data_IF_583266147720
#
_entry.id   IF_583266147720
#
_cell.length_a   1.000
_cell.length_b   1.000
_cell.length_c   1.000
_cell.angle_alpha   90.00
_cell.angle_beta   90.00
_cell.angle_gamma   90.00
#
_symmetry.space_group_name_H-M   'P 1'
#
loop_
_entity.id
_entity.type
_entity.pdbx_description
1 polymer ?
#
# COMPACT_ATOMS: atom_id res chain seq x y z
N UNK A 1 47.16 -1.30 -11.08
CA UNK A 1 47.53 0.19 -11.90
C UNK A 1 47.30 1.22 -10.60
N UNK A 2 48.10 1.84 -9.99
CA UNK A 2 47.95 2.28 -8.22
C UNK A 2 47.67 4.03 -8.42
N UNK A 3 48.70 4.49 -9.83
CA UNK A 3 48.42 6.16 -10.07
C UNK A 3 47.62 6.14 -11.49
N UNK A 4 47.13 7.10 -12.38
CA UNK A 4 46.17 6.96 -13.37
C UNK A 4 47.30 7.92 -14.06
N UNK A 5 48.41 7.92 -14.17
CA UNK A 5 49.31 9.23 -14.39
C UNK A 5 50.00 8.04 -15.84
N UNK A 6 49.85 7.21 -16.29
CA UNK A 6 50.31 6.75 -17.38
C UNK A 6 49.03 6.89 -18.81
N UNK A 7 48.48 7.33 -18.83
CA UNK A 7 47.17 7.15 -19.88
C UNK A 7 47.41 8.40 -20.71
N UNK A 8 48.13 7.89 -21.70
CA UNK A 8 48.27 9.14 -22.37
C UNK A 8 48.18 9.25 -24.18
N UNK A 9 46.88 9.40 -24.28
CA UNK A 9 46.84 8.87 -25.91
C UNK A 9 47.87 9.82 -26.42
N UNK A 10 48.55 9.63 -27.67
CA UNK A 10 49.53 10.06 -28.36
C UNK A 10 48.65 9.95 -29.90
N UNK A 11 48.69 11.31 -30.67
CA UNK A 11 48.35 11.04 -32.13
C UNK A 11 49.69 11.46 -32.51
N UNK A 12 49.48 11.13 -33.79
CA UNK A 12 50.91 11.92 -34.87
C UNK A 12 50.99 12.78 -35.68
N UNK A 13 49.67 13.95 -34.98
CA UNK A 13 49.06 14.79 -36.40
C UNK A 13 49.20 16.08 -35.31
N UNK A 14 48.50 16.25 -33.88
CA UNK A 14 48.72 17.18 -33.38
C UNK A 14 48.27 16.74 -31.58
N UNK A 15 49.18 17.73 -30.69
CA UNK A 15 49.07 17.71 -29.91
C UNK A 15 47.89 18.28 -28.58
N UNK A 16 47.29 18.67 -29.15
CA UNK A 16 46.37 19.09 -28.78
C UNK A 16 45.22 18.72 -28.21
N UNK A 17 44.84 17.99 -29.40
CA UNK A 17 43.56 17.04 -29.82
C UNK A 17 43.44 15.60 -28.34
N UNK A 18 44.93 15.51 -29.09
CA UNK A 18 45.59 14.46 -27.39
C UNK A 18 45.77 15.21 -26.19
N UNK A 19 45.96 16.22 -25.95
CA UNK A 19 45.62 16.85 -25.06
C UNK A 19 44.33 17.15 -24.29
N UNK A 20 43.71 17.30 -24.96
CA UNK A 20 41.98 17.43 -24.30
C UNK A 20 41.28 16.25 -23.97
N UNK A 21 41.87 15.08 -25.02
CA UNK A 21 40.84 14.10 -24.68
C UNK A 21 42.05 13.30 -23.54
N UNK A 22 43.01 13.90 -23.57
CA UNK A 22 43.93 12.71 -21.91
C UNK A 22 43.53 13.79 -20.77
N UNK A 23 42.57 14.61 -20.56
CA UNK A 23 42.33 15.76 -20.10
C UNK A 23 41.33 15.51 -19.86
N UNK A 24 39.78 14.79 -20.68
CA UNK A 24 38.74 14.49 -20.66
C UNK A 24 38.73 13.12 -19.87
N UNK A 25 39.34 12.06 -20.22
CA UNK A 25 39.73 11.01 -19.40
C UNK A 25 40.08 10.98 -18.08
N UNK A 26 41.43 11.54 -17.67
CA UNK A 26 41.87 12.25 -16.64
C UNK A 26 40.28 12.78 -15.46
N UNK A 27 39.64 13.53 -16.22
CA UNK A 27 39.04 13.98 -15.47
C UNK A 27 37.78 13.69 -15.42
N UNK A 28 37.76 12.47 -16.34
CA UNK A 28 36.08 11.58 -16.05
C UNK A 28 36.45 10.21 -15.03
N UNK A 29 37.63 9.54 -14.57
CA UNK A 29 38.27 8.88 -14.28
C UNK A 29 38.93 9.24 -12.91
N UNK A 30 39.15 10.61 -12.28
CA UNK A 30 39.22 11.33 -11.02
C UNK A 30 38.30 11.87 -10.74
N UNK A 31 38.14 12.04 -9.15
CA UNK A 31 36.86 12.86 -8.54
C UNK A 31 36.92 14.48 -8.63
N UNK A 32 37.15 14.51 -9.64
CA UNK A 32 37.45 15.99 -10.17
C UNK A 32 36.25 17.11 -10.20
N UNK A 33 35.16 16.47 -10.51
CA UNK A 33 34.14 17.15 -10.96
C UNK A 33 32.73 17.06 -9.29
N UNK A 34 33.53 16.08 -8.18
CA UNK A 34 33.18 16.05 -7.18
C UNK A 34 33.35 16.96 -5.88
N UNK A 35 32.77 17.68 -5.03
CA UNK A 35 33.26 18.75 -3.89
C UNK A 35 32.44 17.62 -2.63
N UNK A 36 33.57 17.02 -2.14
CA UNK A 36 33.37 16.42 -0.57
C UNK A 36 33.48 17.36 0.78
N UNK A 37 32.50 17.47 1.44
CA UNK A 37 32.24 18.94 2.18
C UNK A 37 31.50 18.25 3.73
N UNK A 38 31.97 18.52 4.88
CA UNK A 38 31.07 18.43 5.87
C UNK A 38 30.56 19.99 6.36
N UNK A 39 29.01 19.66 6.34
CA UNK A 39 28.63 20.97 6.52
C UNK A 39 27.92 21.18 8.08
N UNK A 40 28.29 22.37 8.75
CA UNK A 40 27.43 23.03 9.76
C UNK A 40 26.50 23.66 10.07
N UNK A 41 26.30 24.31 8.82
CA UNK A 41 25.45 25.26 8.73
C UNK A 41 24.29 24.88 7.64
N UNK A 42 23.18 25.95 6.78
CA UNK A 42 23.16 26.03 5.80
C UNK A 42 24.33 26.69 4.09
N UNK A 43 24.48 25.37 3.13
CA UNK A 43 25.04 25.36 2.20
C UNK A 43 24.51 26.46 1.19
N UNK A 44 24.74 27.36 0.83
CA UNK A 44 24.08 27.62 -0.73
C UNK A 44 24.98 27.30 -1.87
N UNK A 45 24.95 26.65 -2.75
CA UNK A 45 25.67 26.31 -4.06
C UNK A 45 25.24 27.86 -5.05
N UNK A 46 26.43 27.93 -5.71
CA UNK A 46 26.37 28.51 -7.06
C UNK A 46 27.03 28.00 -8.29
N UNK A 47 26.89 28.04 -9.19
CA UNK A 47 27.26 27.61 -10.93
C UNK A 47 28.42 27.29 -11.08
N UNK A 48 29.55 28.43 -10.37
CA UNK A 48 30.90 27.75 -9.92
C UNK A 48 31.07 26.48 -9.23
N UNK A 49 30.14 25.98 -8.63
CA UNK A 49 30.21 24.46 -7.70
C UNK A 49 30.36 23.87 -9.03
N UNK A 50 30.82 22.33 -8.27
CA UNK A 50 31.35 21.09 -8.88
C UNK A 50 29.96 20.48 -9.02
N UNK A 51 29.29 19.87 -9.96
CA UNK A 51 28.07 18.89 -10.63
C UNK A 51 28.14 18.27 -9.20
N UNK A 52 28.94 17.45 -8.68
CA UNK A 52 28.32 16.10 -7.76
C UNK A 52 29.07 16.88 -6.76
N UNK A 53 27.75 16.68 -5.70
CA UNK A 53 27.90 17.86 -4.25
C UNK A 53 27.75 16.39 -3.54
N UNK A 54 28.80 15.59 -2.93
CA UNK A 54 29.19 14.52 -1.90
C UNK A 54 29.19 15.81 -0.13
N UNK A 55 28.07 15.62 0.21
CA UNK A 55 27.71 16.37 1.96
C UNK A 55 27.47 15.69 2.56
N UNK A 56 27.99 15.64 3.74
CA UNK A 56 27.94 15.45 5.51
C UNK A 56 27.40 16.81 6.12
N UNK A 57 25.97 16.55 6.72
CA UNK A 57 25.49 17.26 7.57
C UNK A 57 25.62 16.96 9.10
N UNK A 58 26.34 17.73 9.89
CA UNK A 58 26.96 17.73 11.22
C UNK A 58 26.20 18.43 12.38
N UNK A 59 25.92 17.44 12.97
CA UNK A 59 24.97 17.97 14.57
C UNK A 59 23.51 18.30 14.59
N UNK A 60 22.85 18.47 13.09
CA UNK A 60 21.32 18.66 12.75
C UNK A 60 21.12 18.81 11.45
N UNK A 61 19.60 18.24 11.07
CA UNK A 61 19.63 18.26 9.21
C UNK A 61 20.61 19.88 9.22
N UNK A 62 20.77 19.86 7.74
CA UNK A 62 21.16 20.60 7.20
C UNK A 62 20.11 21.55 5.39
N UNK A 63 20.26 22.51 5.12
CA UNK A 63 19.79 23.03 4.24
C UNK A 63 20.50 23.13 3.33
N UNK A 64 20.67 22.69 1.63
CA UNK A 64 21.25 23.08 0.77
C UNK A 64 20.58 23.50 0.08
N UNK A 65 20.88 24.77 0.04
CA UNK A 65 20.08 25.31 -0.87
C UNK A 65 20.79 25.38 -2.49
N UNK A 66 20.10 25.23 -3.93
CA UNK A 66 20.61 25.42 -4.84
C UNK A 66 21.03 26.88 -5.59
N UNK A 67 21.67 27.05 -6.69
CA UNK A 67 22.02 28.11 -7.31
C UNK A 67 20.64 28.63 -7.54
N UNK A 68 21.09 30.06 -7.28
CA UNK A 68 20.29 31.42 -8.04
C UNK A 68 20.03 31.22 -9.45
N UNK A 69 18.44 30.55 -9.88
CA UNK A 69 17.86 30.09 -11.43
C UNK A 69 18.82 30.95 -12.72
N UNK A 70 19.22 30.26 -13.29
CA UNK A 70 19.78 30.67 -14.60
C UNK A 70 20.09 30.00 -15.65
N UNK A 71 20.02 30.27 -16.97
CA UNK A 71 19.83 29.41 -18.12
C UNK A 71 21.55 28.99 -18.26
N UNK A 72 22.74 29.48 -17.47
CA UNK A 72 24.01 29.03 -17.23
C UNK A 72 23.89 27.48 -16.21
N UNK A 73 23.33 27.77 -15.69
CA UNK A 73 23.33 26.30 -14.67
C UNK A 73 23.29 24.72 -14.80
N UNK A 74 24.13 24.79 -14.56
CA UNK A 74 24.63 22.99 -14.70
C UNK A 74 23.80 22.22 -13.73
N UNK A 75 23.82 21.21 -14.26
CA UNK A 75 23.06 20.02 -13.20
C UNK A 75 23.79 19.05 -12.05
N UNK A 76 23.00 19.52 -10.91
CA UNK A 76 23.78 18.77 -9.88
C UNK A 76 23.03 17.83 -9.32
N UNK A 77 23.99 16.72 -8.93
CA UNK A 77 23.68 15.58 -8.16
C UNK A 77 24.37 16.16 -6.65
N UNK A 78 23.36 15.68 -5.49
CA UNK A 78 23.75 15.73 -4.43
C UNK A 78 23.38 14.24 -3.57
N UNK A 79 24.34 14.41 -2.57
CA UNK A 79 24.70 12.96 -2.18
C UNK A 79 24.85 12.76 -0.72
N UNK A 80 23.89 12.94 0.01
CA UNK A 80 24.38 12.73 1.85
C UNK A 80 25.14 11.46 2.01
N UNK A 81 26.58 11.66 2.29
CA UNK A 81 27.33 11.24 2.70
C UNK A 81 27.54 10.34 3.94
N UNK A 82 26.67 11.89 5.20
CA UNK A 82 26.52 11.57 6.30
C UNK A 82 26.00 10.35 6.95
N UNK A 83 25.92 9.98 8.14
CA UNK A 83 26.10 8.92 9.46
C UNK A 83 24.02 8.82 9.80
N UNK A 84 24.01 10.37 9.90
CA UNK A 84 23.02 10.55 10.97
C UNK A 84 21.76 11.73 10.84
N UNK A 85 22.36 12.54 10.50
CA UNK A 85 21.43 13.67 9.91
C UNK A 85 21.41 14.09 7.97
N UNK A 86 19.99 14.52 7.96
CA UNK A 86 19.41 14.63 6.64
C UNK A 86 20.17 15.83 5.90
N UNK A 87 19.83 16.06 4.98
CA UNK A 87 20.44 16.97 3.96
C UNK A 87 19.13 17.51 3.04
N UNK A 88 18.34 18.78 3.27
CA UNK A 88 17.17 19.12 2.73
C UNK A 88 17.49 20.08 1.82
N UNK A 89 17.31 19.91 0.37
CA UNK A 89 17.40 20.41 -1.05
C UNK A 89 16.36 20.87 -1.08
N UNK A 90 16.72 22.83 -0.94
CA UNK A 90 15.80 23.54 -1.61
C UNK A 90 16.09 24.31 -2.51
N UNK A 91 15.47 25.76 -2.78
CA UNK A 91 15.57 26.33 -4.04
C UNK A 91 16.05 27.39 -2.84
N UNK A 92 16.94 28.55 -3.78
CA UNK A 92 18.20 29.40 -3.44
C UNK A 92 17.50 30.49 -1.82
N UNK A 93 16.04 30.74 -2.28
CA UNK A 93 15.26 31.60 -1.09
C UNK A 93 14.81 30.61 -0.02
N UNK A 94 15.24 28.95 -0.11
CA UNK A 94 14.62 28.14 1.15
C UNK A 94 13.09 28.30 0.93
N UNK A 95 12.19 28.68 0.60
CA UNK A 95 10.75 28.54 0.03
C UNK A 95 9.97 27.44 -0.61
N UNK A 96 11.15 26.82 -1.21
CA UNK A 96 10.83 25.18 -1.83
C UNK A 96 11.40 24.11 -1.63
N UNK A 97 10.95 23.01 -0.44
CA UNK A 97 11.64 21.67 -0.85
C UNK A 97 11.78 21.02 -1.93
N UNK A 98 13.18 20.39 -2.14
CA UNK A 98 12.79 19.51 -3.35
C UNK A 98 13.11 18.20 -3.10
N UNK A 99 13.88 18.11 -2.16
CA UNK A 99 14.21 16.88 -1.50
C UNK A 99 14.47 16.84 -0.11
N UNK A 100 14.31 15.50 0.95
CA UNK A 100 15.46 15.53 2.26
C UNK A 100 16.00 14.35 2.14
N UNK A 101 17.39 14.47 2.12
CA UNK A 101 17.99 13.06 1.74
C UNK A 101 18.16 12.64 3.01
N UNK A 102 18.39 11.41 3.13
CA UNK A 102 18.43 10.51 4.55
C UNK A 102 19.87 10.45 4.13
N UNK A 103 20.61 9.57 5.50
CA UNK A 103 22.10 8.88 5.44
C UNK A 103 22.27 8.13 3.97
N UNK A 104 23.29 7.86 2.71
CA UNK A 104 23.23 7.30 2.12
C UNK A 104 22.25 7.77 0.75
N UNK A 105 21.33 8.87 0.56
CA UNK A 105 20.33 9.40 -0.57
C UNK A 105 21.19 10.10 -1.11
N UNK A 106 20.76 10.33 -2.74
CA UNK A 106 20.87 11.57 -3.66
C UNK A 106 19.86 11.44 -4.25
N UNK A 107 19.88 12.84 -4.60
CA UNK A 107 18.83 13.80 -5.78
C UNK A 107 19.80 14.48 -7.08
N UNK A 108 19.20 14.35 -8.31
CA UNK A 108 19.71 14.38 -9.23
C UNK A 108 18.96 15.78 -9.92
N UNK A 109 19.14 16.98 -9.78
CA UNK A 109 18.50 18.83 -10.22
C UNK A 109 18.97 18.76 -11.26
N UNK A 110 17.74 19.27 -11.95
CA UNK A 110 17.76 19.81 -13.29
C UNK A 110 17.70 21.44 -13.75
N UNK A 111 17.69 22.26 -14.01
CA UNK A 111 17.62 23.85 -14.28
C UNK A 111 16.83 23.28 -15.65
N UNK A 112 15.79 24.22 -15.43
CA UNK A 112 14.97 23.99 -16.81
C UNK A 112 15.23 25.36 -17.26
N UNK A 113 16.07 25.48 -18.06
CA UNK A 113 16.50 27.14 -18.80
C UNK A 113 16.09 28.14 -17.99
N UNK A 114 16.50 28.24 -16.85
CA UNK A 114 16.72 29.44 -15.91
C UNK A 114 14.97 29.77 -15.60
N UNK A 115 13.84 28.67 -15.83
CA UNK A 115 12.63 29.18 -15.66
C UNK A 115 12.14 28.12 -13.97
N UNK A 116 12.82 27.36 -13.98
CA UNK A 116 12.40 26.74 -12.58
C UNK A 116 13.53 25.47 -12.32
N UNK A 117 14.37 24.94 -10.81
CA UNK A 117 14.79 24.00 -10.97
C UNK A 117 13.66 22.49 -11.08
N UNK A 118 14.02 21.40 -11.40
CA UNK A 118 13.46 20.18 -11.54
C UNK A 118 14.26 19.27 -11.00
N UNK A 119 13.41 18.26 -10.42
CA UNK A 119 13.90 17.18 -9.50
C UNK A 119 13.86 15.75 -10.96
N UNK A 120 14.71 14.80 -10.97
CA UNK A 120 14.67 14.31 -12.43
C UNK A 120 14.68 12.97 -11.80
N UNK A 121 16.05 12.50 -10.68
CA UNK A 121 15.90 11.56 -10.07
C UNK A 121 15.76 11.40 -8.50
N UNK A 122 15.46 11.06 -7.62
CA UNK A 122 15.86 10.69 -6.20
C UNK A 122 15.39 9.56 -5.61
N UNK A 123 17.09 8.93 -5.39
CA UNK A 123 17.17 7.71 -4.76
C UNK A 123 16.36 7.51 -3.05
N UNK A 124 14.99 7.48 -3.11
CA UNK A 124 14.47 7.27 -1.50
C UNK A 124 14.79 6.10 -1.35
N UNK A 125 15.54 5.97 -0.63
CA UNK A 125 15.93 4.98 0.14
C UNK A 125 14.84 4.25 1.47
N UNK A 126 14.33 5.62 1.78
CA UNK A 126 13.19 5.69 2.80
C UNK A 126 11.44 5.51 2.31
N UNK A 127 11.95 5.78 1.14
CA UNK A 127 10.46 5.13 -0.53
C UNK A 127 10.29 3.51 -1.04
N UNK A 128 10.38 2.87 0.17
CA UNK A 128 10.63 1.89 -0.57
C UNK A 128 11.83 0.59 0.19
N UNK A 129 11.89 0.86 1.60
CA UNK A 129 12.57 -0.65 1.76
C UNK A 129 12.17 -1.53 1.24
N UNK A 130 13.35 -2.30 0.38
CA UNK A 130 13.25 -3.47 -0.32
C UNK A 130 12.19 -4.10 -0.32
N UNK A 131 11.35 -3.76 -1.79
CA UNK A 131 10.77 -4.31 -2.73
C UNK A 131 10.55 -5.67 -2.49
N UNK A 132 11.03 -6.77 -1.68
CA UNK A 132 10.29 -8.00 -1.60
C UNK A 132 9.19 -7.63 -1.37
N UNK A 133 7.91 -7.75 -2.11
CA UNK A 133 6.66 -7.94 -2.39
C UNK A 133 6.21 -8.16 -0.50
N UNK A 134 5.92 -7.11 0.26
CA UNK A 134 5.59 -7.73 1.65
C UNK A 134 3.82 -8.23 1.12
N UNK A 135 3.74 -8.91 1.79
CA UNK A 135 2.00 -9.10 2.07
C UNK A 135 1.30 -8.19 2.40
N UNK A 136 1.85 -8.00 3.30
CA UNK A 136 0.82 -6.76 4.15
C UNK A 136 1.99 -5.62 4.20
N UNK A 137 1.28 -4.59 3.89
CA UNK A 137 1.50 -2.96 3.53
C UNK A 137 0.85 -2.08 5.16
N UNK A 138 1.51 -1.26 5.38
CA UNK A 138 1.06 -0.37 6.18
C UNK A 138 -0.49 0.34 6.01
N UNK A 139 -1.51 0.49 6.35
CA UNK A 139 -2.39 1.24 6.03
C UNK A 139 -1.85 2.70 6.32
N UNK A 140 -2.13 3.60 5.15
CA UNK A 140 -1.86 4.85 4.94
C UNK A 140 -1.90 5.80 5.81
N UNK A 141 -2.40 7.58 6.11
CA UNK A 141 -2.89 8.32 6.67
C UNK A 141 -3.73 8.07 7.75
N UNK A 142 -2.78 7.37 8.56
CA UNK A 142 -2.52 7.25 10.92
C UNK A 142 -4.12 7.04 10.98
N UNK A 143 -4.73 5.60 10.27
CA UNK A 143 -5.94 4.82 10.82
C UNK A 143 -6.33 5.11 12.22
N UNK A 144 -7.87 5.60 12.39
CA UNK A 144 -8.18 5.58 13.74
C UNK A 144 -9.57 5.13 13.47
N UNK A 145 -9.77 3.63 14.31
CA UNK A 145 -11.06 3.25 14.82
C UNK A 145 -12.27 3.91 15.60
N UNK A 146 -13.05 4.13 14.63
CA UNK A 146 -14.64 4.49 15.20
C UNK A 146 -15.71 4.05 15.32
N UNK A 147 -16.00 2.23 15.18
CA UNK A 147 -16.84 1.80 15.70
C UNK A 147 -16.02 0.11 15.96
N UNK A 148 -16.93 -0.92 16.07
CA UNK A 148 -16.09 -2.06 16.02
C UNK A 148 -16.40 -2.74 14.56
N UNK A 149 -16.83 -2.15 13.45
CA UNK A 149 -16.80 -2.28 12.22
C UNK A 149 -16.48 -1.32 11.43
N UNK A 150 -16.00 -0.23 12.00
CA UNK A 150 -15.44 1.06 11.19
C UNK A 150 -14.26 1.66 11.53
N UNK A 151 -13.36 2.39 10.55
CA UNK A 151 -12.53 3.19 10.97
C UNK A 151 -12.45 4.14 9.83
N UNK A 152 -11.47 5.13 10.02
CA UNK A 152 -11.23 6.66 9.38
C UNK A 152 -9.54 6.76 9.15
N UNK A 153 -9.86 6.64 7.76
CA UNK A 153 -8.33 6.79 7.48
C UNK A 153 -7.91 8.29 6.96
N UNK A 154 -6.92 9.23 7.61
CA UNK A 154 -6.86 10.59 7.10
C UNK A 154 -6.10 11.03 5.48
N UNK A 155 -6.59 11.32 4.76
CA UNK A 155 -6.52 11.09 3.70
C UNK A 155 -6.16 12.75 2.69
N UNK A 156 -5.48 14.08 3.88
CA UNK A 156 -5.03 15.17 3.86
C UNK A 156 -4.04 15.19 2.19
N UNK A 157 -5.01 15.50 1.11
CA UNK A 157 -4.17 15.93 0.21
C UNK A 157 -3.71 14.89 -0.90
N UNK A 158 -4.06 13.85 -0.89
CA UNK A 158 -4.27 12.82 -1.55
C UNK A 158 -5.49 12.57 -3.06
N UNK A 159 -6.18 13.62 -2.34
CA UNK A 159 -7.64 14.08 -3.24
C UNK A 159 -7.74 12.02 -3.85
N UNK A 160 -8.73 11.76 -2.74
CA UNK A 160 -9.83 10.15 -2.96
C UNK A 160 -8.29 8.64 -3.60
N UNK A 161 -7.58 8.91 -3.22
CA UNK A 161 -6.43 7.67 -3.37
C UNK A 161 -6.76 6.77 -2.54
N UNK A 162 -7.05 6.76 -1.19
CA UNK A 162 -7.39 5.60 -0.41
C UNK A 162 -8.19 4.75 0.05
N UNK A 163 -9.08 5.65 -0.47
CA UNK A 163 -10.60 4.88 -0.90
C UNK A 163 -10.84 3.96 -1.87
N UNK A 164 -9.91 3.95 -3.00
CA UNK A 164 -9.33 2.94 -4.53
C UNK A 164 -8.44 2.14 -4.15
N UNK A 165 -7.02 2.29 -2.70
CA UNK A 165 -6.37 1.46 -2.53
C UNK A 165 -7.23 0.50 -1.12
N UNK A 166 -8.26 0.68 -0.71
CA UNK A 166 -8.77 0.17 0.63
C UNK A 166 -10.29 0.09 0.03
N UNK A 167 -10.33 -0.70 -1.30
CA UNK A 167 -11.45 -0.18 -1.44
C UNK A 167 -12.48 -1.94 -1.12
N UNK A 168 -13.89 -2.52 -1.40
CA UNK A 168 -14.07 -3.63 -1.18
C UNK A 168 -13.62 -4.70 -1.69
N UNK A 169 -13.20 -5.77 -0.72
CA UNK A 169 -12.57 -7.03 -1.07
C UNK A 169 -11.16 -6.78 -0.49
N UNK A 170 -10.77 -5.33 0.07
CA UNK A 170 -9.52 -5.46 0.34
C UNK A 170 -9.14 -6.29 1.41
N UNK A 171 -8.20 -7.39 2.04
CA UNK A 171 -8.18 -7.83 3.46
C UNK A 171 -7.35 -6.86 4.15
N UNK A 172 -7.59 -6.68 5.69
CA UNK A 172 -6.91 -6.02 6.66
C UNK A 172 -6.74 -6.88 8.13
N UNK A 173 -5.43 -6.48 7.90
CA UNK A 173 -4.93 -6.99 9.44
C UNK A 173 -4.47 -6.31 10.26
N UNK A 174 -4.87 -6.25 11.61
CA UNK A 174 -4.14 -5.43 12.77
C UNK A 174 -3.92 -6.59 13.96
N UNK A 175 -3.09 -5.80 14.93
CA UNK A 175 -3.17 -6.57 15.86
C UNK A 175 -3.66 -5.94 17.43
N UNK A 176 -4.24 -6.37 18.38
CA UNK A 176 -5.57 -6.51 19.22
C UNK A 176 -4.64 -7.25 20.54
N UNK A 177 -3.88 -6.56 21.61
CA UNK A 177 -3.63 -6.79 22.72
C UNK A 177 -2.70 -8.11 22.31
N UNK A 178 -1.63 -8.13 21.70
CA UNK A 178 -0.64 -9.31 20.94
C UNK A 178 -1.61 -11.07 20.44
N UNK A 179 -2.94 -10.49 19.93
CA UNK A 179 -4.05 -11.21 18.89
C UNK A 179 -3.71 -10.60 17.31
N UNK A 180 -3.57 -11.48 16.90
CA UNK A 180 -3.58 -11.06 14.98
C UNK A 180 -4.99 -10.71 14.96
N UNK A 181 -5.89 -9.59 14.13
CA UNK A 181 -7.29 -10.16 13.48
C UNK A 181 -7.15 -9.48 12.10
N UNK A 182 -8.56 -10.22 11.39
CA UNK A 182 -8.45 -9.79 10.27
C UNK A 182 -10.11 -9.69 9.99
N UNK A 183 -9.91 -8.79 8.79
CA UNK A 183 -11.51 -8.79 8.29
C UNK A 183 -11.44 -7.87 6.90
N UNK A 184 -12.49 -8.30 5.90
CA UNK A 184 -12.85 -7.67 4.93
C UNK A 184 -13.14 -6.12 4.53
N UNK A 185 -12.74 -5.54 3.83
CA UNK A 185 -13.60 -4.08 3.99
C UNK A 185 -14.88 -4.40 3.10
N UNK A 186 -16.02 -3.48 3.20
CA UNK A 186 -17.10 -3.97 2.58
C UNK A 186 -17.37 -2.52 1.90
N UNK A 187 -17.22 -1.73 2.45
CA UNK A 187 -17.08 -0.11 2.08
C UNK A 187 -15.85 1.04 2.29
N UNK A 188 -15.76 1.81 1.43
CA UNK A 188 -14.42 3.04 1.53
C UNK A 188 -15.07 4.28 0.76
N UNK A 189 -15.61 5.11 1.89
CA UNK A 189 -16.15 6.26 1.53
C UNK A 189 -15.38 7.58 1.77
N UNK A 190 -14.80 8.10 0.39
CA UNK A 190 -13.96 9.67 0.59
C UNK A 190 -14.99 10.66 1.26
N UNK A 191 -14.94 11.45 1.98
CA UNK A 191 -15.44 12.77 2.38
C UNK A 191 -14.64 13.66 3.47
N UNK A 192 -14.16 14.57 3.03
CA UNK A 192 -13.95 16.10 3.63
C UNK A 192 -11.75 15.74 4.02
N UNK A 193 -11.60 15.34 3.55
CA UNK A 193 -9.76 14.38 3.02
C UNK A 193 -9.79 12.92 4.20
N UNK A 194 -10.70 12.42 4.68
CA UNK A 194 -11.12 11.43 5.43
C UNK A 194 -11.96 10.08 4.44
N UNK A 195 -11.13 8.64 4.86
CA UNK A 195 -12.02 7.67 4.13
C UNK A 195 -12.99 7.18 5.08
N UNK A 196 -13.57 6.93 5.51
CA UNK A 196 -14.32 5.94 6.08
C UNK A 196 -14.54 4.56 5.43
N UNK A 197 -14.24 3.82 6.70
CA UNK A 197 -13.67 1.95 5.84
C UNK A 197 -14.77 1.54 6.76
N UNK A 198 -15.65 0.80 6.33
CA UNK A 198 -16.35 -0.75 6.90
C UNK A 198 -16.35 -2.04 6.40
N UNK A 199 -15.96 -2.86 7.51
CA UNK A 199 -15.34 -4.22 7.75
C UNK A 199 -16.42 -5.21 7.79
N UNK A 200 -16.04 -6.53 7.73
CA UNK A 200 -17.12 -7.46 8.40
C UNK A 200 -15.70 -8.86 8.48
N UNK A 201 -15.64 -9.65 8.82
CA UNK A 201 -14.93 -10.46 10.11
C UNK A 201 -14.67 -10.31 10.95
N UNK A 202 -13.10 -10.35 11.79
CA UNK A 202 -13.04 -10.31 13.32
C UNK A 202 -13.60 -8.66 13.87
N UNK A 203 -14.13 -8.70 15.11
CA UNK A 203 -14.53 -7.56 15.65
C UNK A 203 -13.68 -6.41 15.83
N UNK A 204 -13.22 -5.40 15.53
CA UNK A 204 -12.10 -4.07 15.77
C UNK A 204 -12.70 -4.01 16.52
N UNK A 205 -12.11 -4.05 18.35
CA UNK A 205 -12.61 -3.53 19.38
C UNK A 205 -11.18 -2.68 19.89
N UNK A 206 -10.03 -2.79 19.33
CA UNK A 206 -8.53 -2.19 19.18
C UNK A 206 -8.29 -1.71 18.21
N UNK A 207 -6.76 -0.95 18.32
CA UNK A 207 -5.52 -1.33 17.11
C UNK A 207 -4.82 -0.51 17.67
N UNK A 208 -3.79 -1.81 18.33
CA UNK A 208 -2.34 -1.83 18.49
C UNK A 208 -1.37 -0.71 17.26
N UNK A 209 -0.81 0.07 18.62
CA UNK A 209 -0.26 1.68 17.18
C UNK A 209 0.89 0.72 15.95
N UNK A 210 0.25 1.09 14.91
CA UNK A 210 0.89 1.08 13.68
C UNK A 210 0.81 -0.43 13.58
N UNK A 211 -0.26 -1.18 13.64
CA UNK A 211 -0.42 -2.37 13.52
C UNK A 211 -0.78 -2.82 12.18
N UNK A 212 -1.95 -1.89 11.97
CA UNK A 212 -2.96 -2.12 10.82
C UNK A 212 -2.27 -2.49 9.42
N UNK A 213 -2.41 -2.91 8.91
CA UNK A 213 -2.17 -3.57 7.29
C UNK A 213 -3.19 -4.37 6.62
N UNK A 214 -3.11 -3.32 5.09
CA UNK A 214 -3.85 -4.20 3.99
C UNK A 214 -2.90 -4.72 3.56
N UNK A 215 -3.77 -5.98 2.64
CA UNK A 215 -3.22 -7.29 2.00
C UNK A 215 -3.07 -6.38 0.74
N UNK A 216 -2.06 -7.70 -0.26
CA UNK A 216 -1.48 -7.47 -1.41
C UNK A 216 -2.60 -8.33 -2.31
N UNK A 217 -3.49 -9.24 -1.88
CA UNK A 217 -4.22 -9.83 -2.22
C UNK A 217 -6.47 -9.70 -1.47
N UNK A 218 -6.83 -9.73 -2.88
CA UNK A 218 -8.49 -9.41 -1.95
C UNK A 218 -8.99 -10.66 -1.63
N UNK A 219 -9.76 -10.62 -0.26
CA UNK A 219 -11.09 -11.70 -0.32
C UNK A 219 -10.83 -12.40 -1.46
N UNK A 220 -11.12 -14.08 -1.41
CA UNK A 220 -11.37 -14.84 -2.47
C UNK A 220 -13.29 -15.24 -2.49
N UNK A 221 -13.81 -15.78 -3.30
CA UNK A 221 -14.80 -16.06 -2.93
C UNK A 221 -15.39 -17.31 -3.21
N UNK A 222 -16.61 -17.58 -2.72
CA UNK A 222 -17.45 -19.16 -3.19
C UNK A 222 -18.63 -18.82 -2.98
N UNK A 223 -19.35 -19.16 -4.43
CA UNK A 223 -20.61 -19.00 -4.94
C UNK A 223 -21.36 -20.18 -5.26
N UNK A 224 -22.37 -20.16 -4.08
CA UNK A 224 -23.47 -21.49 -4.74
C UNK A 224 -24.75 -20.18 -5.08
N UNK A 225 -25.43 -21.19 -5.59
CA UNK A 225 -27.13 -20.68 -6.21
C UNK A 225 -27.70 -21.68 -5.94
N UNK A 226 -29.27 -21.60 -5.91
CA UNK A 226 -30.64 -22.26 -6.07
C UNK A 226 -31.26 -21.83 -6.30
N UNK A 227 -31.57 -22.53 -8.09
CA UNK A 227 -32.90 -21.85 -8.73
C UNK A 227 -33.60 -22.06 -8.68
N UNK A 228 -34.75 -21.48 -9.30
CA UNK A 228 -36.10 -21.85 -8.86
C UNK A 228 -36.81 -21.07 -7.98
N UNK A 229 -38.16 -21.40 -7.21
CA UNK A 229 -38.70 -21.45 -6.31
C UNK A 229 -38.13 -21.58 -4.76
N UNK A 230 -37.70 -20.99 -4.25
CA UNK A 230 -37.53 -21.30 -2.93
C UNK A 230 -38.31 -21.96 -1.96
N UNK A 231 -39.09 -22.55 -1.80
CA UNK A 231 -40.77 -23.08 -1.41
C UNK A 231 -40.15 -24.55 -0.14
N UNK A 232 -38.99 -24.65 -0.14
CA UNK A 232 -39.29 -25.75 1.43
C UNK A 232 -37.98 -25.43 2.31
N UNK A 233 -37.59 -25.12 3.09
CA UNK A 233 -36.53 -25.59 4.09
C UNK A 233 -35.81 -27.45 3.84
N UNK A 234 -34.22 -27.26 4.37
CA UNK A 234 -33.63 -28.43 3.26
C UNK A 234 -32.39 -28.16 4.00
N UNK A 235 -31.60 -29.08 3.81
CA UNK A 235 -29.63 -29.24 4.36
C UNK A 235 -29.64 -29.49 2.66
N UNK A 236 -28.21 -29.00 2.54
CA UNK A 236 -26.96 -29.18 1.57
C UNK A 236 -27.97 -28.45 0.26
N UNK A 237 -28.58 -27.71 0.28
CA UNK A 237 -30.24 -27.63 -0.62
C UNK A 237 -28.80 -26.96 -1.92
N UNK A 238 -27.62 -26.50 -2.13
CA UNK A 238 -26.79 -26.37 -3.32
C UNK A 238 -25.61 -27.52 -3.59
N UNK A 239 -24.91 -27.04 -4.44
CA UNK A 239 -23.94 -27.47 -4.01
C UNK A 239 -22.80 -27.40 -3.05
N UNK A 240 -21.48 -28.29 -2.71
CA UNK A 240 -21.05 -28.29 -1.82
C UNK A 240 -19.70 -27.71 -2.40
N UNK A 241 -18.76 -27.17 -1.39
CA UNK A 241 -17.42 -26.99 -1.90
C UNK A 241 -16.53 -27.51 -0.93
N UNK A 242 -15.57 -28.08 -1.30
CA UNK A 242 -14.51 -28.28 -0.42
C UNK A 242 -13.17 -27.49 -0.24
N UNK A 243 -12.77 -26.55 0.98
CA UNK A 243 -11.97 -25.84 1.44
C UNK A 243 -10.40 -26.37 0.89
N UNK A 244 -9.58 -25.73 -0.45
CA UNK A 244 -8.34 -26.41 -0.78
C UNK A 244 -7.20 -25.99 0.10
N UNK A 245 -7.57 -25.51 1.33
CA UNK A 245 -6.69 -24.95 2.10
C UNK A 245 -7.22 -24.64 3.64
N UNK A 246 -6.86 -24.37 4.42
CA UNK A 246 -7.50 -23.85 5.57
C UNK A 246 -7.75 -22.03 5.17
N UNK A 247 -8.85 -21.81 5.33
CA UNK A 247 -9.39 -20.40 5.17
C UNK A 247 -10.80 -20.25 6.31
N UNK A 248 -9.45 -18.48 6.47
CA UNK A 248 -10.36 -17.61 7.28
C UNK A 248 -11.34 -17.04 6.35
N UNK A 249 -12.76 -17.07 7.37
CA UNK A 249 -13.74 -16.74 6.90
C UNK A 249 -14.08 -15.35 7.10
N UNK A 250 -14.39 -14.19 6.52
CA UNK A 250 -15.09 -12.88 7.05
C UNK A 250 -16.44 -12.79 6.78
N UNK A 251 -17.48 -13.17 6.40
CA UNK A 251 -18.64 -12.96 5.75
C UNK A 251 -19.33 -13.27 4.90
N UNK A 252 -20.83 -13.35 4.16
CA UNK A 252 -21.28 -13.49 3.30
C UNK A 252 -22.41 -12.47 2.65
N UNK A 253 -22.50 -12.47 1.61
CA UNK A 253 -23.54 -11.87 1.03
C UNK A 253 -24.91 -12.87 0.25
N UNK A 254 -26.09 -12.82 0.76
CA UNK A 254 -27.12 -13.20 0.00
C UNK A 254 -28.04 -12.61 -1.16
N UNK A 255 -28.47 -12.93 -2.02
CA UNK A 255 -29.32 -11.98 -2.80
C UNK A 255 -30.38 -13.36 -3.69
N UNK A 256 -31.55 -12.86 -3.73
CA UNK A 256 -33.02 -13.46 -4.61
C UNK A 256 -32.71 -12.65 -6.27
N UNK A 257 -33.31 -13.34 -6.83
CA UNK A 257 -33.43 -12.54 -8.15
C UNK A 257 -35.54 -12.40 -8.29
N UNK A 258 -35.73 -12.55 -7.37
CA UNK A 258 -37.20 -11.80 -7.30
C UNK A 258 -37.01 -12.40 -5.73
N UNK A 259 -38.20 -11.09 -5.06
CA UNK A 259 -37.87 -11.31 -3.61
C UNK A 259 -39.39 -12.05 -3.11
N UNK A 260 -39.13 -12.65 -1.91
CA UNK A 260 -39.74 -13.41 -1.29
C UNK A 260 -41.09 -12.17 -0.32
N UNK A 261 -42.15 -12.63 -0.02
CA UNK A 261 -42.98 -12.10 1.06
C UNK A 261 -42.63 -13.09 2.52
N UNK A 262 -41.82 -12.53 3.51
CA UNK A 262 -41.37 -13.30 4.70
C UNK A 262 -40.10 -13.32 4.77
N UNK A 263 -39.58 -14.30 5.65
CA UNK A 263 -37.57 -14.17 5.94
C UNK A 263 -37.26 -15.31 5.02
N UNK A 264 -36.36 -15.32 4.31
CA UNK A 264 -35.61 -16.08 3.96
C UNK A 264 -34.16 -16.82 4.38
N UNK A 265 -33.78 -17.41 5.57
CA UNK A 265 -32.70 -17.35 6.26
C UNK A 265 -31.84 -18.88 5.87
N UNK A 266 -30.40 -18.38 5.63
CA UNK A 266 -29.26 -19.38 4.80
C UNK A 266 -28.60 -19.58 5.88
N UNK A 267 -28.10 -20.97 6.69
CA UNK A 267 -26.84 -21.07 7.20
C UNK A 267 -25.93 -21.48 6.40
N UNK A 268 -24.71 -21.34 6.28
CA UNK A 268 -23.42 -21.80 5.97
C UNK A 268 -22.64 -22.56 6.97
N UNK A 269 -22.35 -24.01 6.19
CA UNK A 269 -21.78 -24.70 7.10
C UNK A 269 -20.19 -25.15 6.84
N UNK A 270 -19.58 -25.66 8.03
CA UNK A 270 -18.41 -26.36 8.04
C UNK A 270 -18.40 -27.26 8.88
N UNK A 271 -18.51 -28.02 8.09
CA UNK A 271 -18.42 -30.01 8.10
C UNK A 271 -20.15 -30.12 9.44
N UNK A 272 -21.08 -29.27 8.70
CA UNK A 272 -22.37 -29.75 9.06
C UNK A 272 -22.41 -28.41 10.81
N UNK A 273 -21.98 -27.83 10.54
CA UNK A 273 -21.68 -26.80 11.62
C UNK A 273 -22.11 -25.23 11.20
N UNK A 274 -22.69 -24.43 11.93
CA UNK A 274 -22.93 -23.33 11.42
C UNK A 274 -21.88 -22.02 11.74
N UNK A 275 -21.52 -21.71 10.60
CA UNK A 275 -20.21 -20.13 10.32
C UNK A 275 -20.72 -18.95 11.07
N UNK A 276 -21.97 -19.16 11.12
CA UNK A 276 -22.57 -17.74 11.36
C UNK A 276 -23.81 -17.91 12.92
N UNK A 277 -23.93 -17.36 13.70
CA UNK A 277 -24.71 -17.34 15.20
C UNK A 277 -25.76 -16.44 14.38
N UNK A 278 -25.46 -15.32 13.73
CA UNK A 278 -26.43 -14.64 13.21
C UNK A 278 -26.41 -14.89 11.64
N UNK A 279 -27.43 -15.48 11.56
CA UNK A 279 -27.27 -16.23 9.86
C UNK A 279 -28.28 -15.19 8.61
N UNK A 280 -27.19 -15.00 7.75
CA UNK A 280 -27.74 -14.15 6.20
C UNK A 280 -29.44 -14.59 6.31
N UNK A 281 -29.97 -13.35 5.97
CA UNK A 281 -31.58 -13.62 5.95
C UNK A 281 -32.01 -12.61 4.90
N UNK A 282 -32.61 -12.67 4.16
CA UNK A 282 -33.38 -11.85 3.28
C UNK A 282 -34.96 -11.79 3.64
N UNK A 283 -35.19 -10.15 4.12
CA UNK A 283 -36.81 -9.63 4.98
C UNK A 283 -37.35 -9.57 3.86
N UNK A 284 -38.52 -9.65 3.99
CA UNK A 284 -40.29 -9.09 3.32
C UNK A 284 -39.89 -8.46 2.18
N UNK A 285 -39.35 -8.20 0.73
CA UNK A 285 -39.61 -7.63 -0.44
C UNK A 285 -37.90 -7.04 -0.45
N UNK A 286 -37.11 -7.77 0.18
CA UNK A 286 -35.70 -6.92 -0.12
C UNK A 286 -35.09 -8.20 -0.97
N UNK A 287 -34.87 -8.10 -2.19
CA UNK A 287 -33.78 -8.91 -3.10
C UNK A 287 -32.02 -9.08 -2.53
N UNK A 288 -31.71 -8.60 -1.67
CA UNK A 288 -30.19 -8.72 -0.83
C UNK A 288 -30.19 -8.85 0.34
N UNK A 289 -29.55 -9.46 1.44
CA UNK A 289 -28.88 -9.19 2.59
C UNK A 289 -27.57 -8.88 2.28
N UNK A 290 -27.31 -8.10 2.62
CA UNK A 290 -25.32 -7.71 2.36
C UNK A 290 -24.29 -7.84 3.40
N UNK A 291 -23.21 -7.68 3.47
CA UNK A 291 -22.25 -7.82 4.56
C UNK A 291 -22.38 -8.47 5.90
N UNK A 292 -22.85 -9.52 5.55
CA UNK A 292 -23.34 -10.74 6.94
C UNK A 292 -22.21 -10.72 7.48
N UNK A 293 -21.59 -11.12 8.46
CA UNK A 293 -20.63 -10.93 9.23
C UNK A 293 -20.40 -12.61 9.92
N UNK A 294 -19.25 -13.13 9.45
CA UNK A 294 -19.14 -14.39 10.23
C UNK A 294 -19.21 -14.56 11.71
N UNK A 295 -18.76 -15.93 12.13
CA UNK A 295 -18.38 -15.55 13.79
C UNK A 295 -17.27 -15.16 14.11
N UNK A 296 -16.55 -14.34 14.78
CA UNK A 296 -15.21 -13.97 14.84
C UNK A 296 -14.31 -15.11 15.21
N UNK A 297 -13.37 -15.45 14.50
CA UNK A 297 -12.23 -16.50 14.74
C UNK A 297 -12.43 -18.19 13.77
N UNK A 298 -13.41 -17.24 12.98
CA UNK A 298 -14.27 -19.14 12.13
C UNK A 298 -12.97 -19.19 10.99
N UNK A 299 -12.40 -20.31 11.09
CA UNK A 299 -11.60 -20.65 10.10
C UNK A 299 -12.18 -22.57 9.67
N UNK A 300 -12.62 -22.59 8.19
CA UNK A 300 -12.47 -23.88 7.87
C UNK A 300 -10.94 -24.66 7.66
N UNK A 301 -11.03 -25.70 8.51
CA UNK A 301 -9.81 -26.25 7.84
C UNK A 301 -9.87 -27.37 6.29
N UNK A 302 -8.32 -27.17 6.20
CA UNK A 302 -8.15 -28.19 4.67
C UNK A 302 -9.24 -29.41 4.34
N UNK A 303 -9.92 -29.40 3.75
CA UNK A 303 -10.32 -30.37 2.89
C UNK A 303 -12.07 -30.19 3.44
N UNK A 304 -12.02 -29.24 4.72
CA UNK A 304 -14.05 -29.30 5.44
C UNK A 304 -14.46 -28.99 4.33
N UNK A 305 -15.58 -29.82 4.16
CA UNK A 305 -17.12 -29.85 3.34
C UNK A 305 -18.06 -28.61 3.72
N UNK A 306 -17.49 -27.71 3.02
CA UNK A 306 -18.64 -26.77 3.65
C UNK A 306 -20.51 -26.51 2.52
N UNK A 307 -20.96 -26.16 2.87
CA UNK A 307 -22.52 -26.34 2.55
C UNK A 307 -23.35 -25.04 3.21
N UNK A 308 -24.55 -25.36 2.34
CA UNK A 308 -25.78 -24.30 2.48
C UNK A 308 -27.36 -24.67 2.83
N UNK A 309 -27.59 -24.79 3.72
CA UNK A 309 -28.97 -24.84 4.28
C UNK A 309 -30.21 -23.59 4.68
N UNK A 310 -31.40 -23.99 3.98
CA UNK A 310 -32.29 -23.17 3.94
C UNK A 310 -33.22 -24.02 5.41
N UNK A 311 -32.68 -22.53 6.28
CA UNK A 311 -33.24 -22.63 7.59
C UNK A 311 -34.78 -22.34 7.76
N UNK A 312 -35.06 -21.37 6.90
CA UNK A 312 -36.28 -20.74 6.79
C UNK A 312 -36.62 -20.14 5.66
N UNK A 313 -37.77 -20.64 5.03
CA UNK A 313 -38.10 -19.92 3.86
C UNK A 313 -39.57 -18.96 3.63
N UNK A 314 -39.28 -17.77 3.22
CA UNK A 314 -40.30 -16.93 2.81
C UNK A 314 -42.23 -17.85 3.10
N UNK A 315 -42.53 -16.71 3.34
CA UNK A 315 -44.13 -17.61 2.95
C UNK A 315 -44.61 -17.49 1.42
N UNK A 316 -44.45 -16.47 0.87
CA UNK A 316 -44.97 -15.95 -0.33
C UNK A 316 -42.83 -16.24 -0.98
N UNK A 317 -42.74 -17.16 -1.47
CA UNK A 317 -41.36 -18.11 -2.01
C UNK A 317 -40.90 -16.80 -3.24
N UNK A 318 -39.18 -16.66 -2.01
CA UNK A 318 -38.22 -15.95 -3.67
C UNK A 318 -38.14 -16.61 -4.69
N UNK A 319 -37.32 -16.18 -5.15
CA UNK A 319 -36.93 -17.01 -6.61
C UNK A 319 -35.46 -17.05 -7.14
N UNK A 320 -34.56 -17.61 -7.13
CA UNK A 320 -33.45 -17.93 -7.34
C UNK A 320 -32.63 -17.32 -6.28
N UNK A 321 -32.08 -18.29 -5.49
CA UNK A 321 -31.18 -18.12 -3.94
C UNK A 321 -29.84 -17.54 -4.99
N UNK A 322 -29.09 -16.65 -4.84
CA UNK A 322 -27.28 -16.53 -4.55
C UNK A 322 -26.85 -16.25 -3.59
N UNK A 323 -25.91 -17.10 -3.01
CA UNK A 323 -25.05 -16.95 -1.66
C UNK A 323 -23.17 -16.98 -2.08
N UNK A 324 -22.62 -15.81 -1.55
CA UNK A 324 -21.68 -15.63 -1.61
C UNK A 324 -20.58 -15.63 -0.38
N UNK A 325 -19.30 -16.21 -0.50
CA UNK A 325 -19.21 -16.46 1.07
C UNK A 325 -17.59 -15.46 0.79
N UNK A 326 -17.17 -14.89 1.41
CA UNK A 326 -15.99 -14.31 1.46
C UNK A 326 -14.90 -15.09 2.46
N UNK A 327 -14.01 -14.98 2.04
CA UNK A 327 -12.46 -16.08 2.29
C UNK A 327 -10.98 -14.96 2.08
N UNK A 328 -10.17 -15.59 3.37
CA UNK A 328 -8.64 -15.58 2.92
C UNK A 328 -8.08 -17.09 2.99
N UNK A 329 -6.33 -17.50 2.75
CA UNK A 329 -5.75 -18.07 2.81
C UNK A 329 -5.73 -18.03 4.89
N UNK A 330 -5.51 -18.75 5.64
CA UNK A 330 -5.51 -18.86 7.07
C UNK A 330 -4.02 -18.10 7.02
N UNK A 331 -3.27 -18.97 6.98
CA UNK A 331 -1.94 -18.72 6.31
C UNK A 331 -1.83 -17.20 6.29
N UNK A 332 -1.99 -16.34 5.54
CA UNK A 332 -1.88 -14.92 5.34
C UNK A 332 -1.81 -13.87 6.72
N UNK A 333 -2.04 -14.57 7.74
CA UNK A 333 -2.10 -13.88 8.81
C UNK A 333 -0.30 -13.77 9.11
N UNK A 334 -0.02 -14.73 9.17
CA UNK A 334 1.87 -14.99 9.19
C UNK A 334 2.71 -14.99 8.52
N UNK A 335 1.97 -13.95 6.89
CA UNK A 335 3.15 -13.85 6.12
C UNK A 335 3.46 -12.31 6.37
N UNK A 336 4.97 -11.73 6.63
CA UNK A 336 5.27 -10.55 6.77
C UNK A 336 5.24 -9.75 5.20
#
# INVERSE_FOLDING_TARGET
MTTLNDFYKTDLVDDHVAGDVNKLIATSLRAEHANTETISATKTLTDGDTPFQILTASGADRDVRLAVLSVSNHPTLIYNKGASNSLVVKDNAGSTTFATLAPGEWAFLLSISGVAWKLAVYSNTNAGTNAGLTFWTAVPGSPTRTSNTTLEVTDTGNANKYDKLISKGTCLKWTESASVKQAMVISATYATNKVTVTIIGDTMASIDANSLKYGAEKAREVNWAVAGTIGATGTDVAGHFYAPMEMKIFGADIRLGTAGNGTTTVDINDDGTTMFTTKPSITTTNTSDLDNTADSGTVAAEDSKLTIDLDAVAGTAGVDLYVKLFWTPNLNQHLT
#
